data_IF_080237963881
#
_entry.id   IF_080237963881
#
_cell.length_a   1.000
_cell.length_b   1.000
_cell.length_c   1.000
_cell.angle_alpha   90.00
_cell.angle_beta   90.00
_cell.angle_gamma   90.00
#
_symmetry.space_group_name_H-M   'P 1'
#
loop_
_entity.id
_entity.type
_entity.pdbx_description
1 polymer ?
#
# COMPACT_ATOMS: atom_id res chain seq x y z
N UNK A 1 9.87 -18.63 4.19
CA UNK A 1 9.70 -20.01 4.26
C UNK A 1 9.16 -21.27 2.94
N UNK A 2 9.30 -20.55 1.94
CA UNK A 2 8.30 -21.07 0.61
C UNK A 2 9.80 -21.64 -0.09
N UNK A 3 11.27 -21.95 0.32
CA UNK A 3 11.58 -22.52 -0.59
C UNK A 3 12.36 -23.72 -0.08
N UNK A 4 12.18 -24.10 0.65
CA UNK A 4 11.70 -25.44 1.21
C UNK A 4 11.37 -26.86 0.79
N UNK A 5 10.25 -26.42 0.45
CA UNK A 5 9.74 -28.14 -0.46
C UNK A 5 10.15 -28.16 -1.12
N UNK A 6 10.78 -27.04 -2.50
CA UNK A 6 11.59 -27.64 -3.75
C UNK A 6 12.93 -27.59 -3.86
N UNK A 7 13.94 -27.21 -3.00
CA UNK A 7 15.51 -27.26 -2.77
C UNK A 7 16.08 -28.15 -2.08
N UNK A 8 15.20 -28.77 -0.82
CA UNK A 8 15.67 -29.55 0.80
C UNK A 8 16.46 -28.00 1.53
N UNK A 9 16.68 -28.55 2.60
CA UNK A 9 17.67 -27.69 3.38
C UNK A 9 19.08 -27.58 2.82
N UNK A 10 18.86 -26.12 2.67
CA UNK A 10 20.44 -25.36 2.26
C UNK A 10 21.11 -25.91 3.56
N UNK A 11 22.98 -26.07 2.73
CA UNK A 11 24.18 -26.73 3.14
C UNK A 11 24.52 -25.84 4.64
N UNK A 12 23.77 -24.79 4.46
CA UNK A 12 24.11 -24.24 6.31
C UNK A 12 22.83 -23.35 6.31
N UNK A 13 21.85 -24.16 7.04
CA UNK A 13 20.72 -23.27 7.54
C UNK A 13 20.69 -22.12 7.94
N UNK A 14 22.24 -22.15 9.28
CA UNK A 14 22.37 -21.03 9.99
C UNK A 14 23.08 -19.53 9.36
N UNK A 15 23.98 -19.66 8.12
CA UNK A 15 24.48 -18.70 7.75
C UNK A 15 22.59 -18.26 6.81
N UNK A 16 21.65 -19.14 6.31
CA UNK A 16 20.71 -18.39 5.07
C UNK A 16 19.92 -17.92 6.03
N UNK A 17 19.47 -18.37 7.21
CA UNK A 17 18.72 -17.78 8.62
C UNK A 17 19.25 -16.25 8.83
N UNK A 18 20.90 -16.31 9.32
CA UNK A 18 21.35 -14.80 9.30
C UNK A 18 21.27 -13.94 7.97
N UNK A 19 21.33 -14.48 6.98
CA UNK A 19 21.13 -13.63 5.77
C UNK A 19 19.84 -13.20 5.90
N UNK A 20 18.65 -14.00 6.16
CA UNK A 20 16.69 -13.51 5.90
C UNK A 20 16.89 -12.55 6.97
N UNK A 21 17.30 -13.12 8.30
CA UNK A 21 16.88 -12.23 9.14
C UNK A 21 18.18 -10.78 8.72
N UNK A 22 19.02 -10.73 8.52
CA UNK A 22 19.65 -9.25 7.97
C UNK A 22 18.83 -8.47 6.86
N UNK A 23 18.41 -9.25 5.92
CA UNK A 23 17.43 -9.15 4.69
C UNK A 23 16.12 -7.68 5.65
N UNK A 24 15.51 -8.67 6.41
CA UNK A 24 14.30 -8.70 7.06
C UNK A 24 14.52 -7.73 8.10
N UNK A 25 15.31 -7.36 8.78
CA UNK A 25 15.94 -6.08 9.72
C UNK A 25 16.47 -4.66 8.88
N UNK A 26 17.46 -5.17 7.59
CA UNK A 26 17.36 -3.69 6.70
C UNK A 26 16.43 -3.42 5.78
N UNK A 27 15.65 -4.31 5.81
CA UNK A 27 13.89 -4.14 5.44
C UNK A 27 13.10 -3.34 6.69
N UNK A 28 13.23 -3.76 7.94
CA UNK A 28 12.54 -3.09 9.05
C UNK A 28 13.07 -1.81 8.87
N UNK A 29 14.47 -0.86 9.06
CA UNK A 29 15.08 0.09 9.02
C UNK A 29 15.06 0.81 7.76
N UNK A 30 14.57 0.35 6.51
CA UNK A 30 13.93 1.11 5.44
C UNK A 30 12.61 1.22 5.39
N UNK A 31 11.61 0.57 5.95
CA UNK A 31 10.05 0.82 6.48
C UNK A 31 10.48 2.17 7.70
N UNK A 32 11.56 2.24 8.77
CA UNK A 32 11.17 3.39 9.70
C UNK A 32 12.00 4.55 9.06
N UNK A 33 12.73 4.53 7.86
CA UNK A 33 12.82 5.64 7.37
C UNK A 33 12.08 6.16 6.30
N UNK A 34 11.07 5.25 5.72
CA UNK A 34 9.94 5.95 4.82
C UNK A 34 9.05 6.09 5.97
N UNK A 35 8.65 5.45 7.11
CA UNK A 35 8.10 6.36 7.86
C UNK A 35 8.44 7.63 8.56
N UNK A 36 9.41 8.10 8.93
CA UNK A 36 10.57 9.46 9.47
C UNK A 36 10.05 10.00 8.41
N UNK A 37 10.39 9.73 7.07
CA UNK A 37 10.21 10.60 5.65
C UNK A 37 8.93 11.03 5.53
N UNK A 38 8.04 10.13 6.16
CA UNK A 38 6.38 10.17 5.71
C UNK A 38 6.24 11.44 7.16
N UNK A 39 6.46 11.05 8.10
CA UNK A 39 6.55 12.01 9.62
C UNK A 39 7.01 13.49 9.06
N UNK A 40 8.21 13.54 8.56
CA UNK A 40 8.73 15.08 7.75
C UNK A 40 8.16 15.71 7.01
N UNK A 41 7.44 14.63 5.97
CA UNK A 41 6.50 14.82 4.88
C UNK A 41 5.25 15.95 5.15
N UNK A 42 4.39 14.89 6.48
CA UNK A 42 3.39 15.59 6.97
C UNK A 42 3.79 16.61 7.42
N UNK A 43 4.71 16.86 8.37
CA UNK A 43 5.07 18.18 8.47
C UNK A 43 5.47 19.03 7.97
N UNK A 44 6.10 18.89 6.67
CA UNK A 44 6.03 20.11 5.54
C UNK A 44 5.05 20.47 5.12
N UNK A 45 4.31 19.60 4.54
CA UNK A 45 2.92 19.95 4.10
C UNK A 45 2.01 20.54 5.05
N UNK A 46 2.07 20.32 6.32
CA UNK A 46 1.30 20.63 7.54
C UNK A 46 1.93 22.36 7.33
N UNK A 47 3.01 22.52 7.32
CA UNK A 47 3.39 24.03 7.09
C UNK A 47 2.89 24.87 5.90
N UNK A 48 2.86 24.34 4.26
CA UNK A 48 2.24 24.75 3.81
C UNK A 48 0.54 24.81 3.75
N UNK A 49 -0.14 24.17 4.27
CA UNK A 49 -1.20 24.11 3.97
C UNK A 49 -1.81 24.41 6.05
N UNK A 50 -1.35 25.08 6.08
CA UNK A 50 -1.60 25.57 7.77
C UNK A 50 -3.61 26.49 7.63
N UNK A 51 -3.96 25.36 7.74
CA UNK A 51 -5.80 25.50 7.72
C UNK A 51 -6.41 23.73 7.66
N UNK A 52 -5.43 23.09 7.89
CA UNK A 52 -6.14 21.23 7.50
C UNK A 52 -5.44 20.21 8.20
N UNK A 53 -4.12 20.61 9.09
CA UNK A 53 -3.25 19.84 10.05
C UNK A 53 -4.35 19.35 11.48
N UNK A 54 -5.19 18.83 11.27
CA UNK A 54 -5.77 18.51 12.85
C UNK A 54 -6.30 16.89 12.15
N UNK A 55 -5.26 16.67 13.37
CA UNK A 55 -5.11 14.73 13.91
C UNK A 55 -5.38 13.86 12.86
N UNK A 56 -4.10 13.51 12.15
CA UNK A 56 -3.96 12.28 11.74
C UNK A 56 -3.31 11.17 13.05
N UNK A 57 -3.33 11.19 14.07
CA UNK A 57 -2.84 10.39 15.24
C UNK A 57 -3.46 8.78 14.69
N UNK A 58 -2.71 7.92 14.36
CA UNK A 58 -2.62 6.48 14.00
C UNK A 58 -2.05 5.72 14.66
N UNK A 59 -2.31 5.89 16.53
CA UNK A 59 -2.63 4.94 17.74
C UNK A 59 -3.75 4.49 18.14
N UNK A 60 -4.25 3.45 17.14
CA UNK A 60 -4.96 2.37 17.64
C UNK A 60 -5.44 1.43 16.85
N UNK A 61 -4.49 0.00 16.77
CA UNK A 61 -4.82 -1.14 16.58
C UNK A 61 -3.54 -1.86 16.76
N UNK A 62 -3.79 -2.85 17.10
CA UNK A 62 -3.16 -4.23 17.32
C UNK A 62 -3.40 -5.26 16.02
N UNK A 63 -2.20 -4.81 15.41
CA UNK A 63 -1.53 -5.06 13.96
C UNK A 63 -1.65 -4.74 12.95
N UNK A 64 -0.24 -4.01 12.78
CA UNK A 64 0.32 -2.80 11.43
C UNK A 64 -0.37 -3.45 10.29
N UNK A 65 -1.02 -4.67 9.74
CA UNK A 65 -1.37 -5.46 9.08
C UNK A 65 -2.81 -4.39 9.22
N UNK A 66 -3.51 -4.15 9.76
CA UNK A 66 -5.24 -4.00 10.07
C UNK A 66 -5.92 -2.65 9.47
N UNK A 67 -4.26 -1.81 9.90
CA UNK A 67 -4.43 -0.25 9.87
C UNK A 67 -4.26 0.22 8.64
N UNK A 68 -3.25 -0.40 7.77
CA UNK A 68 -2.84 -0.19 6.12
C UNK A 68 -4.13 -0.60 4.94
N UNK A 69 -4.87 -1.76 5.81
CA UNK A 69 -5.84 -2.66 4.98
C UNK A 69 -7.08 -2.02 4.94
N UNK A 70 -6.99 -1.52 6.27
CA UNK A 70 -8.45 -0.34 6.48
C UNK A 70 -8.16 0.89 5.95
N UNK A 71 -6.54 1.33 5.86
CA UNK A 71 -6.54 2.85 4.97
C UNK A 71 -7.11 2.58 3.24
N UNK A 72 -6.60 1.24 2.72
CA UNK A 72 -6.55 0.75 1.92
C UNK A 72 -8.44 0.85 1.42
N UNK A 73 -9.54 0.18 2.11
CA UNK A 73 -10.35 -0.09 2.03
C UNK A 73 -10.94 1.57 1.76
N UNK A 74 -10.70 2.71 2.72
CA UNK A 74 -11.50 3.56 3.02
C UNK A 74 -10.90 4.63 1.03
N UNK A 75 -9.60 3.94 0.86
CA UNK A 75 -9.09 4.74 -0.06
C UNK A 75 -10.27 3.89 -1.46
N UNK A 76 -10.32 2.84 -1.32
CA UNK A 76 -11.59 2.30 -2.08
C UNK A 76 -12.71 2.52 -2.04
N UNK A 77 -13.52 3.36 -1.49
CA UNK A 77 -14.94 3.68 -0.87
C UNK A 77 -15.59 4.12 -2.81
N UNK A 78 -16.80 3.84 -2.84
CA UNK A 78 -17.35 4.22 -4.35
C UNK A 78 -17.94 5.65 -4.46
N UNK A 79 -17.52 6.18 -3.38
CA UNK A 79 -17.51 7.66 -3.77
C UNK A 79 -16.22 8.05 -4.03
N UNK A 80 -15.69 7.40 -4.08
CA UNK A 80 -14.23 8.33 -5.07
C UNK A 80 -14.38 7.58 -6.46
N UNK A 81 -14.14 8.41 -7.51
CA UNK A 81 -13.81 7.73 -8.48
C UNK A 81 -12.34 6.55 -9.24
N UNK A 82 -12.32 5.91 -9.30
CA UNK A 82 -11.96 5.02 -9.94
C UNK A 82 -10.09 5.57 -10.24
N UNK A 83 -10.09 6.58 -11.08
CA UNK A 83 -8.91 7.53 -10.85
C UNK A 83 -8.42 8.21 -9.45
N UNK A 84 -9.29 8.09 -8.26
CA UNK A 84 -8.80 8.84 -7.32
C UNK A 84 -8.65 7.47 -6.53
N UNK A 85 -9.31 6.88 -6.53
CA UNK A 85 -9.04 5.74 -5.75
C UNK A 85 -7.72 5.07 -6.06
N UNK A 86 -7.03 4.85 -6.81
CA UNK A 86 -5.53 4.53 -7.46
C UNK A 86 -4.63 5.45 -7.19
N UNK A 87 -5.07 6.93 -7.63
CA UNK A 87 -4.31 8.07 -7.08
C UNK A 87 -3.80 7.92 -5.44
N UNK A 88 -5.10 7.96 -4.61
CA UNK A 88 -4.81 8.36 -3.21
C UNK A 88 -3.78 7.16 -2.82
N UNK A 89 -4.62 5.99 -3.69
CA UNK A 89 -3.44 4.84 -2.82
C UNK A 89 -2.04 4.72 -3.25
N UNK A 90 -2.02 4.91 -4.18
CA UNK A 90 -0.09 5.16 -4.58
C UNK A 90 0.26 5.80 -4.05
N UNK A 91 -0.47 7.34 -3.31
CA UNK A 91 0.11 8.43 -2.56
C UNK A 91 0.15 7.67 -1.21
N UNK A 92 -0.94 7.13 -0.79
CA UNK A 92 -0.74 6.92 0.86
C UNK A 92 0.16 5.62 1.15
N UNK A 93 -0.36 4.62 0.57
CA UNK A 93 0.34 2.85 0.89
C UNK A 93 1.15 2.82 0.15
N UNK A 94 1.52 3.23 -1.73
CA UNK A 94 2.32 2.89 -2.61
C UNK A 94 3.61 4.08 -2.06
N UNK A 95 3.07 5.28 -1.24
CA UNK A 95 4.32 6.14 -0.81
C UNK A 95 5.38 6.69 -2.18
N UNK A 96 4.53 6.92 -3.45
CA UNK A 96 5.24 7.43 -4.54
C UNK A 96 4.71 8.93 -4.71
N UNK A 97 6.14 9.75 -4.97
CA UNK A 97 5.74 10.69 -5.18
C UNK A 97 4.50 11.38 -5.56
N UNK A 98 3.97 13.16 -5.99
CA UNK A 98 2.91 13.27 -6.57
C UNK A 98 3.58 13.42 -8.08
N UNK A 99 4.71 13.70 -8.71
CA UNK A 99 5.02 13.48 -9.93
C UNK A 99 5.43 12.02 -10.56
N UNK A 100 5.67 11.32 -9.73
CA UNK A 100 5.68 9.36 -10.22
C UNK A 100 4.22 9.21 -10.52
N UNK A 101 3.18 9.32 -9.55
CA UNK A 101 1.71 9.43 -9.85
C UNK A 101 1.45 10.00 -11.17
N UNK A 102 1.58 11.40 -11.18
CA UNK A 102 1.50 11.83 -12.41
C UNK A 102 2.07 11.57 -13.87
N UNK A 103 3.55 10.85 -13.78
CA UNK A 103 3.53 10.16 -15.09
C UNK A 103 3.01 8.83 -15.32
N UNK A 104 2.48 8.49 -14.02
CA UNK A 104 1.74 7.08 -14.17
C UNK A 104 0.41 7.17 -14.75
N UNK A 105 -0.20 8.13 -14.72
CA UNK A 105 -1.79 8.87 -14.97
C UNK A 105 -1.65 9.23 -16.48
N UNK A 106 -0.16 9.59 -16.99
CA UNK A 106 -0.04 10.53 -18.18
C UNK A 106 -0.71 11.99 -17.94
N UNK A 107 -0.83 12.53 -16.61
CA UNK A 107 -1.15 13.99 -16.32
C UNK A 107 -0.45 15.01 -15.36
N UNK A 108 -1.07 16.03 -15.51
CA UNK A 108 -0.09 16.91 -15.00
C UNK A 108 0.48 16.78 -13.53
N UNK A 109 1.90 17.41 -12.92
CA UNK A 109 1.43 17.20 -11.55
C UNK A 109 0.19 17.84 -10.67
N UNK A 110 0.07 18.85 -10.77
CA UNK A 110 -0.96 19.75 -10.43
C UNK A 110 -2.11 19.38 -10.55
N UNK A 111 -2.87 18.30 -11.76
CA UNK A 111 -3.61 17.82 -11.89
C UNK A 111 -4.00 16.33 -10.71
N UNK A 112 -3.04 16.07 -10.73
CA UNK A 112 -2.66 14.60 -9.75
C UNK A 112 -3.28 15.46 -8.57
N UNK A 113 -2.30 16.49 -7.75
CA UNK A 113 -2.01 17.01 -6.53
C UNK A 113 -3.69 16.87 -6.49
N UNK A 114 -4.36 18.06 -6.61
CA UNK A 114 -5.56 17.94 -6.62
C UNK A 114 -6.75 16.76 -6.61
N UNK A 115 -6.10 15.70 -7.41
CA UNK A 115 -6.93 14.73 -7.41
C UNK A 115 -7.24 13.99 -5.95
N UNK A 116 -5.92 14.24 -5.50
CA UNK A 116 -5.48 13.74 -4.29
C UNK A 116 -6.14 13.94 -2.98
N UNK A 117 -5.86 15.89 -3.04
CA UNK A 117 -6.68 16.65 -2.28
C UNK A 117 -8.17 16.59 -2.24
N UNK A 118 -8.81 16.87 -3.28
CA UNK A 118 -10.35 16.31 -3.60
C UNK A 118 -10.46 14.84 -3.13
N UNK A 119 -10.13 13.84 -3.35
CA UNK A 119 -10.14 12.67 -2.64
C UNK A 119 -10.07 12.39 -0.82
N UNK A 120 -8.92 13.00 -0.31
CA UNK A 120 -9.10 13.10 1.05
C UNK A 120 -10.11 13.62 1.71
N UNK A 121 -10.10 14.81 1.08
CA UNK A 121 -11.93 16.01 1.14
C UNK A 121 -13.14 14.60 1.27
N UNK A 122 -13.43 14.24 0.53
CA UNK A 122 -14.30 13.08 -0.03
C UNK A 122 -14.52 12.55 1.04
N UNK A 123 -13.46 11.44 1.12
CA UNK A 123 -13.68 10.66 2.48
C UNK A 123 -13.54 11.14 3.95
N UNK A 124 -13.44 12.07 4.36
CA UNK A 124 -13.41 12.80 5.24
C UNK A 124 -14.88 13.52 5.70
N UNK A 125 -15.16 14.03 4.20
CA UNK A 125 -16.62 14.67 4.61
C UNK A 125 -18.00 13.11 4.32
N UNK A 126 -17.77 12.03 4.41
CA UNK A 126 -18.22 11.39 4.22
C UNK A 126 -18.00 10.13 5.49
N UNK A 127 -17.25 10.94 6.37
CA UNK A 127 -17.18 10.18 7.29
C UNK A 127 -16.76 8.55 7.68
N UNK A 128 -16.08 7.88 6.70
CA UNK A 128 -15.31 7.08 6.23
C UNK A 128 -14.20 6.57 8.06
N UNK A 129 -14.49 5.21 8.48
CA UNK A 129 -13.87 5.27 9.14
C UNK A 129 -12.73 4.41 8.70
N UNK A 130 -11.62 4.04 9.46
CA UNK A 130 -10.24 3.86 8.49
C UNK A 130 -9.63 2.28 9.60
N UNK A 131 -11.29 1.49 9.16
CA UNK A 131 -11.39 -0.12 9.14
C UNK A 131 -11.89 -0.94 8.46
N UNK A 132 -11.24 -2.49 8.86
CA UNK A 132 -11.51 -3.03 7.57
C UNK A 132 -13.13 -3.36 7.98
N UNK A 133 -13.82 -3.10 6.82
CA UNK A 133 -15.69 -3.49 6.56
C UNK A 133 -15.79 -4.50 6.40
N UNK A 134 -16.94 -4.75 7.28
CA UNK A 134 -17.25 -6.27 6.99
C UNK A 134 -18.73 -6.49 6.03
N UNK A 135 -19.21 -7.75 5.61
CA UNK A 135 -19.94 -7.85 4.57
C UNK A 135 -20.45 -7.20 3.79
N UNK A 136 -21.53 -6.48 3.59
CA UNK A 136 -21.39 -5.90 1.97
C UNK A 136 -20.71 -4.92 1.75
N UNK A 137 -20.30 -4.26 2.82
CA UNK A 137 -19.35 -2.66 2.43
C UNK A 137 -17.82 -3.46 2.09
N UNK A 138 -17.54 -4.31 2.25
CA UNK A 138 -16.27 -4.94 2.10
C UNK A 138 -16.33 -5.63 0.99
N UNK A 139 -17.53 -6.58 0.54
CA UNK A 139 -17.65 -6.53 -0.79
C UNK A 139 -18.06 -5.57 -1.86
N UNK A 140 -18.35 -4.53 -1.60
CA UNK A 140 -18.75 -3.49 -2.64
C UNK A 140 -17.29 -3.04 -3.11
N UNK A 141 -16.13 -3.07 -2.06
CA UNK A 141 -14.78 -2.62 -2.29
C UNK A 141 -13.65 -3.40 -2.41
N UNK A 142 -14.20 -4.78 -2.57
CA UNK A 142 -12.92 -5.22 -2.96
C UNK A 142 -12.40 -5.65 -4.25
N UNK A 143 -13.81 -5.72 -5.15
CA UNK A 143 -12.87 -5.31 -6.62
C UNK A 143 -11.69 -4.15 -6.56
N UNK A 144 -12.40 -2.56 -5.97
CA UNK A 144 -11.13 -1.73 -6.67
C UNK A 144 -10.08 -2.23 -5.29
N UNK A 145 -10.14 -2.67 -4.36
CA UNK A 145 -8.94 -3.20 -3.64
C UNK A 145 -7.83 -3.90 -4.34
N UNK A 146 -8.74 -5.03 -4.59
CA UNK A 146 -7.80 -5.64 -5.75
C UNK A 146 -7.03 -5.44 -6.40
N UNK A 147 -7.71 -4.53 -7.36
CA UNK A 147 -7.21 -3.81 -8.62
C UNK A 147 -5.66 -2.61 -8.16
N UNK A 148 -6.17 -2.16 -7.11
CA UNK A 148 -5.44 -1.34 -6.33
C UNK A 148 -4.02 -1.63 -5.89
N UNK A 149 -3.92 -3.10 -5.09
CA UNK A 149 -2.86 -3.66 -4.92
C UNK A 149 -1.92 -4.16 -6.16
N UNK A 150 -2.86 -4.56 -7.23
CA UNK A 150 -2.35 -5.15 -8.62
C UNK A 150 -1.30 -3.60 -9.01
N UNK A 151 -1.63 -2.85 -8.99
CA UNK A 151 -1.25 -1.29 -9.62
C UNK A 151 0.06 -1.60 -8.88
N UNK A 152 -0.17 -1.39 -7.12
CA UNK A 152 1.01 -1.29 -6.32
C UNK A 152 2.26 -2.54 -6.71
N UNK A 153 1.63 -3.46 -7.21
CA UNK A 153 2.91 -4.56 -7.35
C UNK A 153 3.13 -3.91 -8.69
N UNK A 154 2.57 -4.35 -10.03
CA UNK A 154 3.47 -3.76 -11.51
C UNK A 154 3.65 -2.34 -11.31
N UNK A 155 3.57 -1.28 -10.51
CA UNK A 155 4.64 -0.25 -10.16
C UNK A 155 5.83 -0.63 -9.70
N UNK A 156 5.58 -1.77 -9.27
CA UNK A 156 6.87 -2.32 -8.08
C UNK A 156 7.91 -3.31 -9.12
N UNK A 157 7.27 -3.53 -9.88
CA UNK A 157 7.49 -4.97 -10.59
C UNK A 157 8.08 -4.34 -12.11
N UNK A 158 7.53 -3.31 -12.88
CA UNK A 158 8.03 -2.41 -13.61
C UNK A 158 8.19 -1.19 -13.08
N UNK A 159 8.83 -0.48 -13.10
CA UNK A 159 8.82 1.39 -12.34
C UNK A 159 8.53 1.85 -13.15
N UNK A 160 8.00 2.62 -13.72
CA UNK A 160 7.33 3.95 -14.71
C UNK A 160 8.35 4.77 -14.13
N UNK A 161 8.61 5.15 -13.50
CA UNK A 161 9.90 6.20 -12.96
C UNK A 161 10.40 6.24 -11.63
N UNK A 162 11.74 6.32 -11.51
CA UNK A 162 12.94 6.38 -10.27
C UNK A 162 14.76 6.24 -11.10
N UNK A 163 15.78 5.85 -10.60
CA UNK A 163 16.57 5.73 -10.79
C UNK A 163 16.93 3.76 -10.66
N UNK A 164 16.10 3.26 -10.01
CA UNK A 164 15.70 2.14 -9.87
C UNK A 164 14.34 1.59 -10.79
N UNK A 165 14.82 0.73 -12.17
CA UNK A 165 13.84 -0.07 -13.02
C UNK A 165 12.67 -0.77 -11.99
N UNK A 166 13.00 -1.42 -10.92
CA UNK A 166 12.32 -2.42 -10.06
C UNK A 166 12.34 -1.59 -8.84
N UNK A 167 11.49 -1.58 -8.11
CA UNK A 167 11.02 -1.41 -6.54
C UNK A 167 10.74 -2.74 -5.91
N UNK A 168 11.91 -3.25 -5.48
CA UNK A 168 11.21 -4.80 -4.97
C UNK A 168 10.22 -4.18 -3.33
N UNK A 169 10.80 -3.11 -2.62
CA UNK A 169 9.83 -3.00 -1.70
C UNK A 169 8.57 -2.55 -1.77
N UNK A 170 8.10 -2.34 -3.23
CA UNK A 170 6.48 -2.13 -3.52
C UNK A 170 6.29 -3.34 -3.42
N UNK A 171 6.76 -4.17 -4.56
CA UNK A 171 6.23 -5.69 -4.87
C UNK A 171 5.83 -6.55 -3.15
N UNK A 172 6.98 -6.30 -2.31
CA UNK A 172 6.78 -6.63 -1.56
C UNK A 172 5.88 -6.22 0.02
N UNK A 173 5.34 -5.41 -0.19
CA UNK A 173 4.14 -5.30 0.42
C UNK A 173 2.88 -5.22 -0.52
N UNK A 174 2.94 -5.17 -1.45
CA UNK A 174 1.76 -5.37 -2.29
C UNK A 174 1.60 -7.13 -2.02
N UNK A 175 2.67 -7.67 -2.10
CA UNK A 175 2.52 -9.40 -1.89
C UNK A 175 2.07 -9.62 -0.70
N UNK A 176 2.32 -8.37 0.89
CA UNK A 176 2.19 -8.54 1.67
C UNK A 176 0.61 -8.71 2.24
N UNK A 177 0.30 -7.61 1.45
CA UNK A 177 -1.07 -6.90 1.64
C UNK A 177 -1.79 -8.28 1.01
N UNK A 178 -1.84 -8.88 -0.13
CA UNK A 178 -2.16 -9.99 -1.03
C UNK A 178 -2.53 -11.27 0.25
N UNK A 179 -1.47 -11.77 1.15
CA UNK A 179 -1.19 -12.80 2.47
C UNK A 179 -2.32 -12.25 3.28
N UNK A 180 -2.28 -10.54 3.44
CA UNK A 180 -3.25 -10.56 4.69
C UNK A 180 -4.84 -10.67 4.25
N UNK A 181 -4.95 -9.84 3.10
CA UNK A 181 -6.43 -9.98 2.51
C UNK A 181 -6.65 -12.13 2.84
N UNK A 182 -6.07 -12.40 2.00
CA UNK A 182 -6.09 -13.99 1.61
C UNK A 182 -6.65 -14.76 3.48
N UNK A 183 -5.64 -14.42 4.10
CA UNK A 183 -5.93 -14.58 5.40
C UNK A 183 -7.47 -14.41 6.11
N UNK A 184 -7.78 -12.90 5.04
CA UNK A 184 -9.03 -12.64 5.91
C UNK A 184 -10.35 -13.07 5.25
N UNK A 185 -10.04 -13.32 3.80
CA UNK A 185 -11.32 -13.62 2.98
C UNK A 185 -10.84 -15.12 2.46
N UNK A 186 -10.86 -16.13 3.02
CA UNK A 186 -9.80 -17.42 2.40
C UNK A 186 -11.03 -18.02 1.70
N UNK A 187 -12.22 -17.58 1.60
CA UNK A 187 -13.10 -18.36 0.13
C UNK A 187 -13.74 -17.43 -0.53
N UNK A 188 -12.56 -16.29 -0.67
CA UNK A 188 -12.91 -15.54 -2.16
C UNK A 188 -11.78 -15.87 -3.52
N UNK A 189 -12.32 -16.47 -3.94
CA UNK A 189 -11.32 -16.76 -5.62
C UNK A 189 -10.58 -16.11 -6.09
N UNK A 190 -11.19 -14.98 -5.97
CA UNK A 190 -10.14 -13.47 -6.61
C UNK A 190 -9.14 -13.29 -5.71
N UNK A 191 -9.45 -12.95 -4.70
CA UNK A 191 -8.39 -12.69 -3.71
C UNK A 191 -7.11 -13.60 -4.08
N UNK A 192 -7.16 -14.94 -3.79
CA UNK A 192 -6.09 -15.86 -3.79
C UNK A 192 -5.70 -16.13 -5.46
N UNK A 193 -6.69 -15.92 -6.34
CA UNK A 193 -6.04 -15.66 -7.54
C UNK A 193 -5.17 -14.39 -7.69
N UNK A 194 -5.20 -13.45 -7.27
CA UNK A 194 -4.49 -12.03 -7.23
C UNK A 194 -2.92 -11.91 -6.26
N UNK A 195 -3.24 -13.01 -5.39
CA UNK A 195 -2.29 -13.48 -4.64
C UNK A 195 -1.18 -14.68 -5.18
N UNK A 196 -2.00 -15.55 -5.73
CA UNK A 196 -0.69 -16.55 -6.66
C UNK A 196 -0.44 -16.04 -7.62
N UNK A 197 -1.16 -14.52 -8.71
CA UNK A 197 -0.25 -13.69 -9.82
C UNK A 197 1.00 -13.15 -8.91
N UNK A 198 0.78 -12.52 -8.13
CA UNK A 198 2.16 -11.78 -7.65
C UNK A 198 3.13 -12.30 -6.83
N UNK A 199 2.86 -13.85 -6.60
CA UNK A 199 3.95 -14.96 -6.29
C UNK A 199 4.58 -15.42 -7.19
N UNK A 200 4.01 -15.71 -8.24
CA UNK A 200 5.10 -16.12 -9.42
C UNK A 200 6.53 -15.65 -9.67
#
# INVERSE_FOLDING_TARGET
LAEWPGTGVPANPGAWLMTVARRRAIDALRRDRMRARKHEQIAREADDDAGIAGEIDPAAGEDPGDELLGLIFAACHPVLSADARAALTLRVVGGLTTEEIARAFLASEPTIAQRIVRAKKTIARAGLGFEVPRGAERAARLASVLEVIYLNFNEGYAATAGEDLVRPSLCLEAQRLGRILAGLMPDEAEVLGLLALMEL
#
